data_IF_710040592501
#
_entry.id   IF_710040592501
#
_cell.length_a   1.000
_cell.length_b   1.000
_cell.length_c   1.000
_cell.angle_alpha   90.00
_cell.angle_beta   90.00
_cell.angle_gamma   90.00
#
_symmetry.space_group_name_H-M   'P 1'
#
loop_
_entity.id
_entity.type
_entity.pdbx_description
1 polymer ?
#
# COMPACT_ATOMS: atom_id res chain seq x y z
N UNK A 1 -14.39 44.91 11.64
CA UNK A 1 -13.87 43.43 11.80
C UNK A 1 -14.97 42.48 12.52
N UNK A 2 -15.99 42.75 13.42
CA UNK A 2 -16.84 41.92 13.72
C UNK A 2 -17.68 41.24 12.47
N UNK A 3 -18.27 42.14 12.13
CA UNK A 3 -18.79 41.22 10.54
C UNK A 3 -17.95 39.79 9.80
N UNK A 4 -16.79 40.36 9.58
CA UNK A 4 -15.96 39.28 9.06
C UNK A 4 -15.66 38.12 9.81
N UNK A 5 -15.57 38.20 11.34
CA UNK A 5 -15.90 37.33 12.25
C UNK A 5 -16.73 36.09 12.21
N UNK A 6 -18.08 37.10 12.11
CA UNK A 6 -19.37 36.40 11.90
C UNK A 6 -19.39 35.51 10.32
N UNK A 7 -18.91 36.22 9.64
CA UNK A 7 -18.92 35.45 8.20
C UNK A 7 -18.18 34.11 7.94
N UNK A 8 -17.08 34.22 8.80
CA UNK A 8 -15.80 33.42 8.69
C UNK A 8 -16.99 32.13 9.73
N UNK A 9 -17.05 32.63 10.50
CA UNK A 9 -17.90 31.53 11.24
C UNK A 9 -19.22 30.52 10.92
N UNK A 10 -19.55 31.85 10.14
CA UNK A 10 -21.05 31.39 9.50
C UNK A 10 -20.55 30.18 8.60
N UNK A 11 -18.89 30.60 7.48
CA UNK A 11 -18.25 29.58 6.33
C UNK A 11 -18.02 28.62 6.95
N UNK A 12 -17.47 28.48 8.22
CA UNK A 12 -17.36 27.17 9.19
C UNK A 12 -18.24 26.11 9.69
N UNK A 13 -19.47 26.73 9.68
CA UNK A 13 -20.74 25.92 10.30
C UNK A 13 -20.94 25.17 8.98
N UNK A 14 -21.15 26.34 7.85
CA UNK A 14 -21.40 25.79 6.19
C UNK A 14 -20.63 24.71 6.43
N UNK A 15 -19.36 24.61 6.14
CA UNK A 15 -18.43 23.47 5.43
C UNK A 15 -18.75 22.50 6.69
N UNK A 16 -18.58 22.32 7.59
CA UNK A 16 -18.67 21.23 8.78
C UNK A 16 -19.66 20.71 8.51
N UNK A 17 -21.10 21.54 7.94
CA UNK A 17 -22.62 20.99 7.65
C UNK A 17 -22.27 20.20 6.52
N UNK A 18 -21.36 20.21 5.29
CA UNK A 18 -21.49 19.63 4.14
C UNK A 18 -20.53 18.49 4.41
N UNK A 19 -19.36 18.91 5.24
CA UNK A 19 -18.39 17.44 5.38
C UNK A 19 -19.13 16.38 6.18
N UNK A 20 -20.03 16.86 7.00
CA UNK A 20 -20.94 15.84 7.64
C UNK A 20 -22.21 15.17 6.68
N UNK A 21 -22.31 15.89 5.48
CA UNK A 21 -23.15 15.15 4.63
C UNK A 21 -22.78 14.22 3.79
N UNK A 22 -20.85 14.98 3.44
CA UNK A 22 -20.80 13.81 2.21
C UNK A 22 -20.30 13.10 3.24
N UNK A 23 -20.04 13.17 4.60
CA UNK A 23 -19.26 11.64 5.27
C UNK A 23 -20.67 10.52 5.01
N UNK A 24 -21.80 11.21 5.89
CA UNK A 24 -22.87 9.84 5.71
C UNK A 24 -23.65 9.41 4.61
N UNK A 25 -23.66 10.39 3.15
CA UNK A 25 -23.43 9.75 2.11
C UNK A 25 -22.47 8.93 1.89
N UNK A 26 -21.59 9.63 1.86
CA UNK A 26 -20.01 7.72 1.83
C UNK A 26 -20.21 7.21 2.53
N UNK A 27 -20.17 7.06 4.06
CA UNK A 27 -20.99 6.17 4.32
C UNK A 27 -22.00 5.31 4.11
N UNK A 28 -23.31 5.34 4.19
CA UNK A 28 -24.33 4.85 3.47
C UNK A 28 -23.90 4.04 2.25
N UNK A 29 -23.37 4.64 1.00
CA UNK A 29 -22.69 3.81 0.33
C UNK A 29 -21.83 2.77 0.15
N UNK A 30 -20.81 2.92 0.98
CA UNK A 30 -20.03 1.86 1.70
C UNK A 30 -20.92 1.05 2.18
N UNK A 31 -21.63 1.02 2.65
CA UNK A 31 -22.38 0.03 4.04
C UNK A 31 -23.33 -0.95 2.56
N UNK A 32 -23.87 0.21 2.10
CA UNK A 32 -24.43 -0.89 0.65
C UNK A 32 -23.81 -1.66 -0.19
N UNK A 33 -22.43 -1.17 -0.31
CA UNK A 33 -21.64 -1.84 -1.43
C UNK A 33 -21.05 -3.45 -0.15
N UNK A 34 -20.56 -3.07 0.68
CA UNK A 34 -20.46 -3.93 1.81
C UNK A 34 -21.08 -5.60 1.34
N UNK A 35 -22.45 -4.76 1.60
CA UNK A 35 -23.43 -6.28 1.87
C UNK A 35 -24.27 -6.82 0.50
N UNK A 36 -23.48 -5.98 -0.64
CA UNK A 36 -23.90 -6.48 -1.70
C UNK A 36 -22.58 -7.62 -2.06
N UNK A 37 -23.33 -8.76 -2.43
CA UNK A 37 -22.46 -10.03 -3.11
C UNK A 37 -21.88 -9.78 -4.24
N UNK A 38 -21.84 -9.20 -5.20
CA UNK A 38 -21.72 -8.80 -6.52
C UNK A 38 -20.34 -7.44 -6.05
N UNK A 39 -20.54 -6.88 -5.30
CA UNK A 39 -19.84 -5.55 -5.02
C UNK A 39 -18.05 -5.96 -5.17
N UNK A 40 -17.13 -4.88 -5.74
CA UNK A 40 -16.01 -5.42 -6.22
C UNK A 40 -15.42 -4.93 -4.66
N UNK A 41 -16.27 -4.13 -4.15
CA UNK A 41 -15.39 -3.52 -2.67
C UNK A 41 -16.00 -4.53 -1.87
N UNK A 42 -16.81 -5.43 -1.61
CA UNK A 42 -16.57 -6.36 -0.55
C UNK A 42 -16.00 -7.22 -1.16
N UNK A 43 -15.70 -7.46 -2.94
CA UNK A 43 -14.33 -8.66 -2.92
C UNK A 43 -12.69 -7.92 -2.80
N UNK A 44 -12.69 -6.89 -3.01
CA UNK A 44 -11.66 -5.99 -2.52
C UNK A 44 -11.27 -6.68 -0.47
N UNK A 45 -12.08 -5.90 -0.01
CA UNK A 45 -12.00 -6.40 1.51
C UNK A 45 -11.85 -7.82 1.82
N UNK A 46 -12.84 -8.77 1.56
CA UNK A 46 -12.37 -9.91 1.20
C UNK A 46 -11.15 -10.47 1.24
N UNK A 47 -10.49 -10.24 0.10
CA UNK A 47 -8.61 -10.45 -0.03
C UNK A 47 -7.94 -10.18 0.79
N UNK A 48 -8.31 -8.66 1.11
CA UNK A 48 -7.78 -7.74 2.58
C UNK A 48 -7.60 -9.18 3.67
N UNK A 49 -8.97 -9.26 4.10
CA UNK A 49 -9.01 -9.92 5.07
C UNK A 49 -7.93 -11.38 5.16
N UNK A 50 -8.37 -12.00 4.01
CA UNK A 50 -7.57 -13.49 3.83
C UNK A 50 -6.18 -13.03 3.95
N UNK A 51 -5.78 -12.09 3.10
CA UNK A 51 -4.01 -11.89 2.96
C UNK A 51 -3.70 -11.47 4.75
N UNK A 52 -4.49 -10.64 5.52
CA UNK A 52 -3.77 -10.74 6.61
C UNK A 52 -4.34 -11.89 7.59
N UNK A 53 -5.39 -13.17 7.19
CA UNK A 53 -5.35 -14.12 8.30
C UNK A 53 -4.23 -14.90 7.71
N UNK A 54 -3.68 -14.85 6.32
CA UNK A 54 -2.82 -15.64 5.75
C UNK A 54 -1.74 -15.40 6.50
N UNK A 55 -1.15 -14.37 6.79
CA UNK A 55 0.33 -14.27 7.65
C UNK A 55 -0.42 -13.56 9.34
N UNK A 56 -1.20 -14.12 9.57
CA UNK A 56 -1.82 -13.81 10.96
C UNK A 56 -0.71 -13.78 12.10
N UNK A 57 -0.48 -15.26 12.06
CA UNK A 57 0.71 -15.76 13.10
C UNK A 57 2.08 -15.06 12.92
N UNK A 58 2.32 -14.85 11.66
CA UNK A 58 3.64 -14.25 11.58
C UNK A 58 3.71 -12.41 11.67
N UNK A 59 2.27 -11.87 11.56
CA UNK A 59 2.05 -10.38 12.42
C UNK A 59 2.21 -10.52 13.50
N UNK A 60 1.18 -11.55 14.52
CA UNK A 60 1.14 -11.34 15.64
C UNK A 60 2.53 -11.56 16.53
N UNK A 61 2.92 -12.99 16.18
CA UNK A 61 4.17 -13.15 16.56
C UNK A 61 5.50 -12.48 16.68
N UNK A 62 5.49 -11.50 15.41
CA UNK A 62 7.01 -10.92 15.24
C UNK A 62 6.43 -8.98 14.79
N UNK A 63 6.09 -8.53 15.79
CA UNK A 63 5.82 -7.16 16.17
C UNK A 63 4.41 -6.43 14.16
N UNK A 64 4.22 -7.15 13.66
CA UNK A 64 3.16 -6.65 12.54
C UNK A 64 4.51 -7.22 11.43
N UNK A 65 5.42 -7.88 11.48
CA UNK A 65 6.00 -8.29 10.41
C UNK A 65 6.15 -9.51 9.76
N UNK A 66 6.49 -9.34 8.83
CA UNK A 66 6.13 -11.11 7.94
C UNK A 66 7.75 -11.64 8.23
N UNK A 67 8.12 -12.45 8.95
CA UNK A 67 9.46 -12.79 8.62
C UNK A 67 9.13 -13.48 7.43
N UNK A 68 10.27 -13.31 6.86
CA UNK A 68 10.61 -13.66 5.47
C UNK A 68 12.23 -15.02 5.03
N UNK A 69 12.44 -15.89 4.67
CA UNK A 69 13.22 -16.55 4.65
C UNK A 69 13.40 -17.34 3.30
N UNK A 70 14.71 -17.91 3.17
CA UNK A 70 15.70 -18.15 2.37
C UNK A 70 15.96 -16.79 1.39
N UNK A 71 15.88 -16.76 -0.08
CA UNK A 71 16.39 -15.54 -0.44
C UNK A 71 15.90 -14.28 -0.41
N UNK A 72 14.83 -14.41 0.27
CA UNK A 72 14.00 -12.86 0.79
C UNK A 72 14.99 -12.41 2.03
N UNK A 73 15.90 -13.13 2.46
CA UNK A 73 16.99 -12.62 3.57
C UNK A 73 17.89 -12.27 3.13
N UNK A 74 18.82 -12.56 2.34
CA UNK A 74 19.73 -12.69 1.77
C UNK A 74 19.60 -11.36 0.70
N UNK A 75 18.98 -11.47 -0.12
CA UNK A 75 18.65 -10.33 -1.14
C UNK A 75 17.17 -9.37 -0.80
N UNK A 76 16.21 -9.70 -0.71
CA UNK A 76 15.19 -8.82 -0.83
C UNK A 76 15.15 -7.89 0.43
N UNK A 77 15.27 -8.68 1.50
CA UNK A 77 15.02 -7.37 2.98
C UNK A 77 16.36 -6.34 2.64
N UNK A 78 17.58 -6.90 2.19
CA UNK A 78 18.59 -5.80 2.02
C UNK A 78 18.32 -4.65 1.06
N UNK A 79 17.51 -5.22 -0.25
CA UNK A 79 17.50 -4.39 -1.19
C UNK A 79 15.90 -3.34 -0.79
N UNK A 80 15.08 -3.68 -0.23
CA UNK A 80 14.64 -2.90 0.35
C UNK A 80 14.80 -1.83 1.22
N UNK A 81 15.75 -1.93 2.06
CA UNK A 81 16.82 -1.17 2.95
C UNK A 81 17.65 0.04 1.97
N UNK A 82 18.56 -0.93 1.36
CA UNK A 82 18.96 0.16 0.40
C UNK A 82 18.06 1.47 -0.46
N UNK A 83 17.11 0.61 -1.13
CA UNK A 83 15.95 1.47 -2.12
C UNK A 83 15.74 2.23 -0.71
N UNK A 84 15.24 2.18 0.11
CA UNK A 84 14.83 3.40 1.15
C UNK A 84 15.92 3.97 1.01
N UNK A 85 17.21 4.08 1.91
CA UNK A 85 18.17 4.95 1.95
C UNK A 85 18.88 5.77 0.87
N UNK A 86 19.01 4.95 -0.56
CA UNK A 86 18.80 5.71 -1.77
C UNK A 86 17.69 6.71 -2.11
N UNK A 87 16.86 6.31 -1.68
CA UNK A 87 15.06 7.62 -2.65
C UNK A 87 15.57 8.72 -1.64
N UNK A 88 16.23 8.17 -0.04
CA UNK A 88 16.26 9.55 0.78
C UNK A 88 17.58 9.96 0.72
N UNK A 89 18.37 9.15 0.15
CA UNK A 89 19.48 9.79 -0.34
C UNK A 89 19.52 11.22 -1.65
N UNK A 90 18.68 10.71 -2.42
CA UNK A 90 18.42 11.46 -3.85
C UNK A 90 17.54 12.71 -3.22
N UNK A 91 16.18 12.52 -2.72
CA UNK A 91 15.48 13.65 -1.64
C UNK A 91 16.38 14.49 -1.28
N UNK A 92 17.63 14.53 -0.71
CA UNK A 92 18.18 15.05 0.34
C UNK A 92 19.36 15.64 -0.19
N UNK A 93 19.72 15.02 -1.66
CA UNK A 93 21.10 15.84 -2.39
C UNK A 93 21.02 16.01 -3.81
N UNK A 94 19.87 15.44 -4.25
CA UNK A 94 19.77 15.70 -5.50
C UNK A 94 20.48 14.74 -5.98
N UNK A 95 21.16 13.93 -5.91
CA UNK A 95 22.14 12.69 -6.90
C UNK A 95 21.13 11.55 -6.19
N UNK A 96 21.32 11.05 -7.48
CA UNK A 96 20.57 9.54 -7.51
C UNK A 96 21.90 8.56 -7.76
N UNK A 97 21.70 7.64 -6.70
CA UNK A 97 23.15 6.34 -6.72
C UNK A 97 22.88 5.26 -8.29
N UNK A 98 23.17 5.50 -9.18
CA UNK A 98 23.40 4.87 -10.34
C UNK A 98 23.98 3.52 -10.25
N UNK A 99 24.88 3.60 -9.29
CA UNK A 99 26.07 2.06 -8.92
C UNK A 99 26.40 1.91 -7.05
N UNK A 100 26.00 1.00 -7.38
CA UNK A 100 25.98 0.55 -5.77
C UNK A 100 26.91 -0.97 -5.76
N UNK A 101 27.87 -0.38 -4.63
CA UNK A 101 29.17 -1.22 -4.55
C UNK A 101 29.32 -2.59 -3.27
N UNK A 102 28.38 -1.73 -2.64
CA UNK A 102 27.93 -2.19 -1.02
C UNK A 102 27.16 -4.03 -1.21
N UNK A 103 26.93 -4.11 -2.08
CA UNK A 103 26.33 -5.62 -2.47
C UNK A 103 27.43 -6.35 -3.14
N UNK A 104 27.02 -7.74 -2.96
CA UNK A 104 28.14 -8.69 -2.86
C UNK A 104 28.61 -8.73 -4.57
N UNK A 105 28.12 -8.59 -5.44
CA UNK A 105 28.47 -8.36 -6.97
C UNK A 105 28.27 -7.34 -7.47
N UNK A 106 28.48 -6.59 -6.60
CA UNK A 106 28.26 -4.68 -7.38
C UNK A 106 26.47 -4.81 -8.09
N UNK A 107 26.03 -3.46 -7.48
CA UNK A 107 24.35 -3.85 -8.57
C UNK A 107 24.52 -2.56 -9.08
N UNK A 108 23.99 -2.46 -10.52
CA UNK A 108 23.21 -1.41 -11.53
C UNK A 108 21.91 -0.68 -10.68
N UNK A 109 21.96 0.43 -9.96
CA UNK A 109 20.18 1.02 -9.14
C UNK A 109 19.57 1.13 -9.76
N UNK A 110 19.36 1.45 -11.43
CA UNK A 110 18.56 1.33 -12.34
C UNK A 110 17.65 0.05 -12.84
N UNK A 111 18.69 -1.07 -13.24
CA UNK A 111 18.42 -2.48 -13.68
C UNK A 111 17.89 -3.29 -12.91
N UNK A 112 19.23 -3.19 -11.89
CA UNK A 112 18.73 -4.77 -10.57
C UNK A 112 17.80 -4.33 -9.73
N UNK A 113 17.39 -3.32 -9.64
CA UNK A 113 16.63 -2.55 -8.48
C UNK A 113 15.28 -2.21 -8.52
N UNK A 114 15.20 -2.24 -10.96
CA UNK A 114 13.92 -1.77 -10.93
C UNK A 114 12.83 -2.73 -10.10
N UNK A 115 13.02 -4.12 -10.42
CA UNK A 115 12.31 -5.19 -9.90
C UNK A 115 12.35 -5.04 -8.78
N UNK A 116 12.51 -4.46 -7.59
CA UNK A 116 12.64 -5.00 -6.48
C UNK A 116 11.67 -3.38 -5.55
N UNK A 117 12.28 -2.28 -5.89
CA UNK A 117 11.83 -0.85 -5.36
C UNK A 117 11.91 -0.08 -6.40
N UNK A 118 12.13 0.33 -7.60
CA UNK A 118 12.38 1.79 -7.87
C UNK A 118 11.23 2.19 -8.63
N UNK A 119 10.82 1.64 -9.21
CA UNK A 119 9.01 1.78 -9.97
C UNK A 119 7.78 0.86 -9.35
N UNK A 120 8.35 0.21 -7.98
CA UNK A 120 7.28 -0.89 -7.43
C UNK A 120 5.87 -0.26 -6.51
N UNK A 121 5.35 0.38 -6.96
CA UNK A 121 4.19 1.27 -6.17
C UNK A 121 3.77 0.73 -5.13
N UNK A 122 3.58 -0.08 -4.58
CA UNK A 122 3.76 -0.75 -3.33
C UNK A 122 4.77 -0.77 -2.18
N UNK A 123 5.87 -0.48 -2.75
CA UNK A 123 7.35 0.22 -1.90
C UNK A 123 7.46 1.55 -2.01
N UNK A 124 7.10 2.50 -2.42
CA UNK A 124 7.22 4.04 -2.82
C UNK A 124 6.24 4.48 -1.53
N UNK A 125 5.25 4.14 -0.86
CA UNK A 125 4.43 4.42 0.63
C UNK A 125 5.25 4.20 1.71
N UNK A 126 6.31 2.90 1.58
CA UNK A 126 6.76 2.79 2.62
C UNK A 126 7.88 4.18 3.07
N UNK A 127 8.40 5.01 2.10
CA UNK A 127 9.44 6.18 2.07
C UNK A 127 8.50 7.33 2.89
N UNK A 128 7.00 7.23 2.74
CA UNK A 128 6.39 7.83 3.90
C UNK A 128 6.68 7.89 5.66
N UNK A 129 6.93 6.69 5.67
CA UNK A 129 7.64 6.06 7.38
C UNK A 129 8.99 6.31 7.48
N UNK A 130 9.31 6.25 8.86
CA UNK A 130 10.74 5.86 9.49
C UNK A 130 10.92 4.80 9.08
N UNK A 131 12.80 4.86 8.00
CA UNK A 131 13.46 4.02 8.42
C UNK A 131 13.32 2.44 9.37
N UNK A 132 12.67 2.73 10.63
CA UNK A 132 12.68 2.01 11.65
C UNK A 132 11.03 0.63 11.08
N UNK A 133 10.33 1.46 10.91
CA UNK A 133 9.23 1.24 9.87
C UNK A 133 9.48 0.07 8.83
N UNK A 134 10.18 0.13 7.80
CA UNK A 134 10.65 -0.73 6.65
C UNK A 134 10.19 -1.98 6.79
N UNK A 135 10.24 -2.57 7.84
CA UNK A 135 9.86 -4.44 8.38
C UNK A 135 8.56 -3.95 8.41
N UNK A 136 7.56 -3.14 8.82
CA UNK A 136 5.99 -3.62 8.53
C UNK A 136 5.86 -2.75 7.46
N UNK A 137 6.19 -1.79 6.97
CA UNK A 137 6.00 -1.12 5.52
C UNK A 137 6.46 -2.68 4.34
N UNK A 138 7.05 -3.62 4.26
CA UNK A 138 6.96 -5.15 3.83
C UNK A 138 6.02 -5.78 4.14
N UNK A 139 5.92 -6.01 5.13
CA UNK A 139 4.47 -6.75 5.64
C UNK A 139 3.66 -6.14 4.80
N UNK A 140 3.22 -5.00 4.95
CA UNK A 140 1.83 -4.33 4.25
C UNK A 140 1.92 -4.64 2.79
N UNK A 141 3.37 -4.28 2.19
CA UNK A 141 3.73 -4.65 0.85
C UNK A 141 2.92 -5.87 0.58
N UNK A 142 3.87 -6.85 1.19
CA UNK A 142 3.16 -8.28 0.93
C UNK A 142 1.79 -9.11 0.49
N UNK A 143 1.12 -8.47 1.71
CA UNK A 143 -0.14 -8.61 2.01
C UNK A 143 -0.86 -8.07 0.61
N UNK A 144 -0.64 -6.04 0.27
CA UNK A 144 -0.95 -5.72 -0.99
C UNK A 144 -0.78 -6.21 -1.90
N UNK A 145 0.98 -6.70 -2.36
CA UNK A 145 0.57 -7.77 -3.36
C UNK A 145 0.04 -8.77 -3.69
N UNK A 146 -0.36 -9.49 -2.59
CA UNK A 146 -1.44 -10.86 -2.91
C UNK A 146 -2.60 -10.29 -3.40
N UNK A 147 -3.08 -8.88 -2.45
CA UNK A 147 -4.50 -8.56 -2.71
C UNK A 147 -5.02 -7.95 -4.47
N UNK A 148 -3.56 -7.68 -4.87
CA UNK A 148 -3.57 -7.22 -6.78
C UNK A 148 -3.57 -8.21 -7.18
N UNK A 149 -2.80 -9.26 -6.57
CA UNK A 149 -2.26 -10.52 -7.52
C UNK A 149 -3.83 -11.33 -7.71
N UNK A 150 -4.59 -11.34 -6.90
CA UNK A 150 -5.92 -12.02 -6.69
C UNK A 150 -7.19 -10.52 -7.70
N UNK A 151 -7.13 -9.63 -7.23
CA UNK A 151 -7.79 -8.40 -8.38
C UNK A 151 -7.59 -8.60 -9.97
N UNK A 152 -6.20 -8.93 -10.06
CA UNK A 152 -6.04 -9.27 -11.47
C UNK A 152 -6.25 -10.48 -12.20
N UNK A 153 -5.75 -11.69 -11.43
CA UNK A 153 -6.56 -12.65 -12.18
C UNK A 153 -8.28 -12.67 -12.34
N UNK A 154 -9.27 -12.01 -11.61
CA UNK A 154 -9.97 -11.70 -11.78
C UNK A 154 -10.88 -11.09 -12.34
N UNK A 155 -9.88 -10.09 -12.85
CA UNK A 155 -10.00 -9.34 -14.22
C UNK A 155 -9.56 -10.36 -15.41
N UNK A 156 -8.51 -10.97 -15.44
CA UNK A 156 -8.04 -11.67 -16.59
C UNK A 156 -9.06 -12.77 -16.99
N UNK A 157 -9.57 -13.46 -15.76
CA UNK A 157 -10.60 -14.50 -15.92
C UNK A 157 -11.69 -14.12 -16.68
N UNK A 158 -12.36 -12.56 -16.23
CA UNK A 158 -13.35 -12.04 -16.64
C UNK A 158 -13.06 -11.68 -18.12
N UNK A 159 -11.33 -11.20 -18.51
CA UNK A 159 -11.49 -11.07 -19.79
C UNK A 159 -11.23 -12.22 -20.54
N UNK A 160 -11.07 -13.44 -20.12
CA UNK A 160 -11.40 -15.28 -20.87
C UNK A 160 -12.87 -15.47 -20.69
N UNK A 161 -13.48 -14.41 -20.36
CA UNK A 161 -15.02 -15.13 -20.81
C UNK A 161 -15.90 -15.69 -19.47
N UNK A 162 -14.45 -16.27 -18.33
CA UNK A 162 -15.15 -17.27 -17.05
C UNK A 162 -16.39 -16.06 -16.11
N UNK A 163 -17.36 -17.04 -16.31
CA UNK A 163 -18.18 -16.57 -15.22
C UNK A 163 -17.62 -17.23 -13.93
N UNK A 164 -17.97 -15.35 -13.05
CA UNK A 164 -18.21 -15.26 -11.64
C UNK A 164 -19.45 -16.17 -10.73
N UNK A 165 -20.48 -16.64 -11.95
CA UNK A 165 -21.93 -17.33 -11.05
C UNK A 165 -20.73 -19.08 -10.96
N UNK A 166 -21.24 -19.59 -9.96
CA UNK A 166 -20.89 -20.83 -9.76
C UNK A 166 -22.56 -21.20 -10.48
N UNK A 167 -22.96 -22.16 -11.05
CA UNK A 167 -23.74 -23.00 -11.71
C UNK A 167 -24.59 -24.06 -10.54
#
# INVERSE_FOLDING_TARGET
>A
MKSRLLQFKQNSIALARLFKKYMIASWHKFVINLKNPDSLLRYVIYLIVVGILFFGVALISNLFTIPLSGDYVMQQIPFYYNGYDDWWHFFKTGEFVLWDSSTYLGTNNIGSNSFYYYLNPFFLPILLFPRALVPQGLAVLMIGKMVGAGLIMRVYLKYLGVSEKTS
#
